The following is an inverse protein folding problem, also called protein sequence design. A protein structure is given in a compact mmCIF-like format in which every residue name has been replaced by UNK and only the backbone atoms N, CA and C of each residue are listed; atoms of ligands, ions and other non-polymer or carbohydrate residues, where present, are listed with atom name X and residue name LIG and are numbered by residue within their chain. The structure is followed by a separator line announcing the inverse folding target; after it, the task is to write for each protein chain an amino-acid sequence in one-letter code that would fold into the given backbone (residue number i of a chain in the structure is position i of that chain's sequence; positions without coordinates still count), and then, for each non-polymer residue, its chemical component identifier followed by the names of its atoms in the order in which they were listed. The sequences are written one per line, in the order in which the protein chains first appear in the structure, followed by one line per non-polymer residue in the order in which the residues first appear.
data_IF_107414405612
#
_entry.id   IF_107414405612
#
_cell.length_a   1.000
_cell.length_b   1.000
_cell.length_c   1.000
_cell.angle_alpha   90.00
_cell.angle_beta   90.00
_cell.angle_gamma   90.00
#
_symmetry.space_group_name_H-M   'P 1'
#
loop_
_entity.id
_entity.type
_entity.pdbx_description
1 polymer ?
#
# COMPACT_ATOMS: atom_id res chain seq x y z
N UNK A 1 14.14 10.84 26.43
CA UNK A 1 12.21 11.40 25.71
C UNK A 1 13.44 12.10 24.59
N UNK A 2 12.42 12.02 23.37
CA UNK A 2 12.92 12.68 22.04
C UNK A 2 11.59 13.33 21.76
N UNK A 3 11.44 14.72 21.63
CA UNK A 3 10.58 15.36 20.65
C UNK A 3 10.21 15.28 19.42
N UNK A 4 9.46 14.99 18.74
CA UNK A 4 9.13 14.49 17.29
C UNK A 4 9.54 15.68 16.33
N UNK A 5 9.04 17.08 16.92
CA UNK A 5 9.62 18.46 16.20
C UNK A 5 7.97 18.75 15.43
N UNK A 6 8.71 19.39 14.82
CA UNK A 6 6.95 19.94 13.87
C UNK A 6 7.13 19.97 12.57
N UNK A 7 6.39 20.49 12.29
CA UNK A 7 6.27 20.57 10.29
C UNK A 7 6.60 22.08 10.24
N UNK A 8 7.42 22.25 9.30
CA UNK A 8 8.27 23.59 9.15
C UNK A 8 6.82 24.80 8.53
N UNK A 9 6.93 25.70 8.97
CA UNK A 9 6.33 27.46 7.96
C UNK A 9 4.98 27.59 9.21
N UNK A 10 4.60 26.64 9.96
CA UNK A 10 3.44 26.80 10.78
C UNK A 10 4.13 27.05 12.41
N UNK A 11 3.45 26.96 13.42
CA UNK A 11 3.42 26.89 14.88
C UNK A 11 4.29 26.04 14.95
N UNK A 12 4.99 26.31 15.85
CA UNK A 12 5.82 24.53 16.54
C UNK A 12 4.64 24.50 17.80
N UNK A 13 4.53 23.32 17.07
CA UNK A 13 3.26 22.19 17.64
C UNK A 13 3.17 21.14 16.98
N UNK A 14 2.69 19.89 17.55
CA UNK A 14 2.71 18.78 17.21
C UNK A 14 1.72 17.60 18.26
N UNK A 15 1.09 17.00 17.56
CA UNK A 15 0.43 15.80 18.68
C UNK A 15 0.48 14.11 18.26
N UNK A 16 1.12 13.66 18.54
CA UNK A 16 1.02 11.99 18.26
C UNK A 16 -0.02 11.16 18.67
N UNK A 17 -0.27 10.40 18.05
CA UNK A 17 -1.58 10.13 17.93
C UNK A 17 -1.75 8.54 17.56
N UNK A 18 -1.20 7.85 16.71
CA UNK A 18 -0.59 6.47 16.33
C UNK A 18 1.11 6.08 16.01
N UNK A 19 1.37 4.75 16.52
CA UNK A 19 2.59 3.93 16.41
C UNK A 19 2.79 3.27 15.38
N UNK A 20 3.13 2.62 14.96
CA UNK A 20 3.68 0.99 13.93
C UNK A 20 4.16 0.43 15.05
N UNK A 21 3.88 -0.98 14.46
CA UNK A 21 3.90 -1.92 15.59
C UNK A 21 5.88 -2.34 16.28
N UNK A 22 6.61 -1.92 15.34
CA UNK A 22 8.19 -1.61 15.39
C UNK A 22 8.16 -0.37 16.30
N UNK A 23 7.37 0.36 16.60
CA UNK A 23 7.80 1.36 16.63
C UNK A 23 8.53 2.48 16.24
N UNK A 24 8.89 2.36 14.65
CA UNK A 24 9.53 3.64 13.57
C UNK A 24 8.94 4.34 13.15
N UNK A 25 7.49 4.08 12.82
CA UNK A 25 6.51 5.07 12.41
C UNK A 25 5.73 5.63 13.40
N UNK A 26 5.71 7.46 13.35
CA UNK A 26 4.59 7.89 14.00
C UNK A 26 3.81 8.80 13.50
N UNK A 27 2.41 8.84 13.87
CA UNK A 27 1.36 9.38 12.91
C UNK A 27 0.67 10.62 14.17
N UNK A 28 0.21 11.65 13.37
CA UNK A 28 -0.72 12.31 14.04
C UNK A 28 -0.64 13.83 13.34
N UNK A 29 -0.81 15.04 14.01
CA UNK A 29 -0.98 15.77 13.14
C UNK A 29 0.21 17.41 13.86
N UNK A 30 0.21 18.20 12.91
CA UNK A 30 0.72 19.27 13.22
C UNK A 30 0.70 20.51 12.19
N UNK A 31 1.20 21.73 12.72
CA UNK A 31 1.11 22.84 11.62
C UNK A 31 2.23 23.38 10.84
N UNK A 32 1.59 23.00 9.43
CA UNK A 32 2.55 23.40 8.63
C UNK A 32 2.29 25.09 7.99
N UNK A 33 3.01 25.50 6.76
CA UNK A 33 2.49 26.95 6.41
C UNK A 33 0.96 26.58 5.68
N UNK A 34 0.76 25.73 5.17
CA UNK A 34 -0.60 25.11 4.93
C UNK A 34 -1.96 24.91 5.67
N UNK A 35 -1.98 24.68 7.07
CA UNK A 35 -2.63 24.95 8.06
C UNK A 35 -2.07 23.16 8.68
N UNK A 36 -3.49 23.29 9.75
CA UNK A 36 -3.19 21.66 10.27
C UNK A 36 -2.84 20.71 9.74
N UNK A 37 -1.78 19.87 9.60
CA UNK A 37 -1.95 18.76 8.24
C UNK A 37 -1.11 17.40 9.37
N UNK A 38 -1.58 16.18 9.09
CA UNK A 38 -1.54 14.82 9.71
C UNK A 38 0.53 14.79 8.92
N UNK A 39 0.88 14.39 9.91
CA UNK A 39 2.43 14.27 9.84
C UNK A 39 2.41 12.50 9.44
N UNK A 40 3.71 12.33 9.08
CA UNK A 40 4.23 10.94 9.50
C UNK A 40 5.91 11.17 10.14
N UNK A 41 6.13 10.32 11.02
CA UNK A 41 7.75 10.71 11.44
C UNK A 41 8.10 9.47 11.80
N UNK A 42 9.67 9.64 10.96
CA UNK A 42 10.83 8.37 11.29
C UNK A 42 11.78 8.85 12.13
N UNK A 43 12.45 7.92 13.05
CA UNK A 43 13.91 8.50 13.22
C UNK A 43 14.73 8.91 12.49
N UNK A 44 15.15 8.78 11.07
CA UNK A 44 15.93 8.77 10.19
C UNK A 44 15.55 10.21 8.99
N UNK A 45 14.25 10.24 9.14
CA UNK A 45 13.35 11.21 8.40
C UNK A 45 13.24 12.32 8.59
N UNK A 46 12.91 12.36 10.35
CA UNK A 46 11.82 13.61 11.25
C UNK A 46 10.58 13.82 10.36
N UNK A 47 9.77 14.83 10.51
CA UNK A 47 8.19 14.87 10.87
C UNK A 47 8.28 15.01 9.07
N UNK A 48 7.55 14.12 8.39
CA UNK A 48 6.87 14.74 7.22
C UNK A 48 5.29 15.16 6.96
N UNK A 49 5.17 16.07 6.27
CA UNK A 49 3.13 15.84 6.09
C UNK A 49 2.32 15.17 4.80
N UNK A 50 1.72 14.53 5.55
CA UNK A 50 0.81 13.77 4.38
C UNK A 50 0.12 14.84 3.08
N UNK A 51 0.28 15.79 3.68
CA UNK A 51 -0.83 16.63 2.54
C UNK A 51 -2.58 16.53 3.18
N UNK A 52 -3.72 17.27 2.84
CA UNK A 52 -5.20 16.93 3.09
C UNK A 52 -5.60 16.67 1.80
N UNK A 53 -7.19 16.16 1.86
CA UNK A 53 -8.01 15.88 0.80
C UNK A 53 -7.83 17.21 0.24
N UNK A 54 -8.47 17.00 -1.49
CA UNK A 54 -8.83 18.07 -2.04
C UNK A 54 -9.81 19.03 -2.01
N UNK A 55 -10.12 20.61 -2.22
CA UNK A 55 -11.42 21.18 -2.58
C UNK A 55 -12.10 21.58 -1.13
N UNK A 56 -11.27 20.96 0.32
CA UNK A 56 -11.56 22.15 1.01
C UNK A 56 -10.73 22.83 2.05
N UNK A 57 -10.82 23.31 3.04
CA UNK A 57 -10.04 24.11 4.11
C UNK A 57 -8.99 23.00 4.23
N UNK A 58 -7.72 23.65 4.49
CA UNK A 58 -6.44 22.71 4.45
C UNK A 58 -6.35 22.22 5.76
N UNK A 59 -7.13 21.20 6.43
CA UNK A 59 -7.06 20.42 7.33
C UNK A 59 -7.05 18.89 7.66
N UNK A 60 -6.06 18.43 8.01
CA UNK A 60 -5.77 16.60 7.90
C UNK A 60 -5.35 16.38 9.13
N UNK A 61 -5.77 14.85 9.73
CA UNK A 61 -5.38 14.66 11.12
C UNK A 61 -5.26 12.83 10.50
N UNK A 62 -3.89 12.62 11.04
CA UNK A 62 -4.16 10.66 11.17
C UNK A 62 -4.19 10.40 12.37
N UNK A 63 -4.71 9.21 12.33
CA UNK A 63 -5.17 8.45 13.76
C UNK A 63 -4.58 7.19 13.81
N UNK A 64 -4.35 6.16 12.78
CA UNK A 64 -3.88 5.41 12.89
C UNK A 64 -2.50 4.75 11.66
N UNK A 65 -2.00 3.56 11.93
CA UNK A 65 -0.95 3.12 11.01
C UNK A 65 -0.94 1.78 10.90
N UNK A 66 -0.69 0.85 10.38
CA UNK A 66 -0.20 -0.35 10.05
C UNK A 66 1.06 -0.69 10.73
N UNK A 67 1.32 -2.19 10.80
CA UNK A 67 2.61 -2.44 12.04
C UNK A 67 3.93 -2.49 10.84
N UNK A 68 3.90 -2.32 9.60
CA UNK A 68 5.02 -1.86 9.14
C UNK A 68 4.84 -0.34 8.62
N UNK A 69 4.10 0.06 9.19
CA UNK A 69 4.00 1.70 8.96
C UNK A 69 4.03 2.04 7.52
N UNK A 70 3.35 1.42 6.58
CA UNK A 70 3.16 1.95 5.32
C UNK A 70 1.62 2.22 4.34
N UNK A 71 0.47 2.38 5.47
CA UNK A 71 -0.78 2.77 5.29
C UNK A 71 -0.65 3.13 6.64
N UNK A 72 -1.37 4.75 6.35
CA UNK A 72 -2.22 5.92 7.40
C UNK A 72 -3.06 5.55 7.18
N UNK A 73 -4.09 6.32 8.40
CA UNK A 73 -5.57 6.27 8.08
C UNK A 73 -5.66 7.23 9.01
N UNK A 74 -7.03 8.34 8.53
CA UNK A 74 -7.28 9.86 9.41
C UNK A 74 -8.54 10.03 9.22
N UNK A 75 -8.78 11.22 9.25
CA UNK A 75 -9.38 12.34 8.49
C UNK A 75 -9.10 13.58 7.69
N UNK A 76 -9.47 13.67 7.03
CA UNK A 76 -9.22 15.16 5.97
C UNK A 76 -10.58 15.80 5.91
N UNK A 77 -10.17 17.44 5.14
CA UNK A 77 -11.51 18.05 4.72
C UNK A 77 -11.14 18.58 2.85
N UNK A 78 -12.77 17.99 2.88
CA UNK A 78 -12.70 17.94 1.26
C UNK A 78 -13.90 19.08 1.11
N UNK A 79 -14.14 19.23 0.14
CA UNK A 79 -15.38 20.14 -0.40
C UNK A 79 -17.10 19.53 -0.07
N UNK A 80 -16.95 18.16 0.23
CA UNK A 80 -17.94 17.67 0.78
C UNK A 80 -17.82 17.47 2.27
N UNK A 81 -16.98 18.11 3.27
CA UNK A 81 -16.51 18.31 4.35
C UNK A 81 -15.89 17.00 5.04
N UNK A 82 -15.92 16.65 6.60
CA UNK A 82 -14.96 16.43 7.04
C UNK A 82 -15.41 14.65 6.43
N UNK A 83 -13.88 13.87 5.87
CA UNK A 83 -14.00 12.85 5.12
C UNK A 83 -12.88 12.01 5.41
N UNK A 84 -13.04 10.46 6.10
CA UNK A 84 -11.77 9.41 6.31
C UNK A 84 -10.82 9.24 5.35
N UNK A 85 -9.70 9.15 5.87
CA UNK A 85 -8.86 9.33 4.32
C UNK A 85 -7.98 8.26 4.30
N UNK A 86 -7.49 7.64 3.64
CA UNK A 86 -6.26 6.71 3.56
C UNK A 86 -4.93 6.70 2.66
N UNK A 87 -3.81 6.64 3.24
CA UNK A 87 -2.68 7.75 2.62
C UNK A 87 -1.43 6.13 2.56
N UNK A 88 -0.71 6.56 1.94
CA UNK A 88 0.28 5.55 1.57
C UNK A 88 1.67 6.48 0.54
N UNK A 89 2.82 5.95 0.35
CA UNK A 89 3.89 6.92 -0.05
C UNK A 89 3.76 7.03 -1.75
N UNK A 90 3.12 6.15 -2.22
CA UNK A 90 3.24 5.79 -3.75
C UNK A 90 1.90 6.50 -4.32
N UNK A 91 0.40 6.60 -3.51
CA UNK A 91 -0.62 7.10 -3.78
C UNK A 91 -1.16 8.36 -3.37
N UNK A 92 -0.08 8.77 -1.92
CA UNK A 92 -0.71 9.85 -1.15
C UNK A 92 -1.84 9.83 -0.32
N UNK A 93 -2.48 11.19 -0.39
CA UNK A 93 -3.55 11.14 0.76
C UNK A 93 -4.96 11.00 -0.32
N UNK A 94 -5.57 10.01 0.23
CA UNK A 94 -6.88 9.67 -1.12
C UNK A 94 -8.23 9.45 0.04
N UNK A 95 -9.30 9.82 -0.65
CA UNK A 95 -10.89 9.54 0.33
C UNK A 95 -10.82 8.32 0.57
N UNK A 96 -11.21 7.68 1.63
CA UNK A 96 -11.07 6.58 1.96
C UNK A 96 -12.59 5.51 0.88
N UNK A 97 -13.70 6.45 0.87
CA UNK A 97 -14.79 5.77 0.73
C UNK A 97 -14.37 5.22 -0.99
N UNK A 98 -13.84 6.49 -1.44
CA UNK A 98 -13.30 5.97 -3.07
C UNK A 98 -12.29 5.10 -3.25
N UNK A 99 -11.25 4.85 -2.20
CA UNK A 99 -10.57 3.87 -2.61
C UNK A 99 -11.32 2.43 -2.39
N UNK A 100 -11.83 2.19 -1.34
CA UNK A 100 -12.87 0.87 -1.36
C UNK A 100 -13.77 0.25 -2.36
N UNK A 101 -14.86 1.62 -3.21
CA UNK A 101 -15.21 1.61 -4.15
C UNK A 101 -14.54 1.25 -5.12
N UNK A 102 -13.58 1.60 -5.43
CA UNK A 102 -12.69 1.97 -6.70
C UNK A 102 -11.92 0.61 -6.92
N UNK A 103 -11.22 0.56 -5.74
CA UNK A 103 -10.16 -0.64 -5.86
C UNK A 103 -10.66 -1.96 -4.97
N UNK A 104 -11.16 -2.01 -4.21
CA UNK A 104 -11.97 -3.27 -3.50
C UNK A 104 -13.74 -3.45 -3.94
N UNK A 105 -14.08 -2.82 -4.68
CA UNK A 105 -15.54 -2.54 -5.33
C UNK A 105 -16.41 -2.99 -4.49
N UNK A 106 -16.53 -2.25 -3.23
CA UNK A 106 -17.30 -1.87 -1.55
C UNK A 106 -18.48 -1.08 -2.21
N UNK A 107 -19.07 -0.46 -3.62
CA UNK A 107 -19.98 0.15 -3.68
C UNK A 107 -21.50 -0.10 -2.84
N UNK A 108 -21.34 -1.14 -2.92
CA UNK A 108 -22.80 -2.00 -2.49
C UNK A 108 -23.26 -2.12 -0.85
N UNK A 109 -21.67 -1.70 -0.67
CA UNK A 109 -21.90 -2.38 0.84
C UNK A 109 -22.28 -1.27 1.64
N UNK A 110 -21.10 -0.17 0.57
CA UNK A 110 -21.20 1.23 1.31
C UNK A 110 -22.28 2.19 0.53
N UNK A 111 -23.01 1.65 0.45
CA UNK A 111 -24.80 2.61 -0.02
C UNK A 111 -24.76 3.41 0.79
N UNK A 112 -25.33 4.65 0.90
CA UNK A 112 -26.01 5.43 1.67
C UNK A 112 -24.93 5.97 3.07
N UNK A 113 -23.65 5.15 3.35
CA UNK A 113 -23.14 5.92 4.19
C UNK A 113 -21.93 7.06 4.08
N UNK A 114 -21.62 7.83 4.86
CA UNK A 114 -20.66 8.88 4.60
C UNK A 114 -19.57 8.76 5.61
N UNK A 115 -18.24 8.33 5.30
CA UNK A 115 -17.11 7.78 6.61
C UNK A 115 -16.54 8.78 6.21
N UNK A 116 -16.80 9.86 8.17
CA UNK A 116 -15.95 10.75 8.46
C UNK A 116 -14.75 10.21 8.74
N UNK A 117 -14.40 9.70 9.57
CA UNK A 117 -13.40 9.09 9.96
C UNK A 117 -13.37 7.63 10.28
N UNK A 118 -11.61 7.43 10.01
CA UNK A 118 -10.85 6.50 10.38
C UNK A 118 -10.18 6.83 11.52
N UNK A 119 -10.18 5.60 12.45
CA UNK A 119 -9.61 5.63 13.74
C UNK A 119 -8.85 4.78 14.02
N UNK A 120 -8.20 3.90 13.28
CA UNK A 120 -8.04 2.62 13.66
C UNK A 120 -7.60 1.93 12.33
N UNK A 121 -6.71 0.96 12.32
CA UNK A 121 -6.13 0.44 11.41
C UNK A 121 -5.49 -1.32 11.76
N UNK A 122 -5.95 -2.16 11.22
CA UNK A 122 -4.98 -3.50 11.70
C UNK A 122 -3.79 -3.33 11.35
N UNK A 123 -2.95 -4.31 12.20
CA UNK A 123 -1.30 -4.58 11.72
C UNK A 123 -1.72 -4.75 10.07
N UNK A 124 -1.91 -6.16 9.84
CA UNK A 124 -1.73 -6.61 8.22
C UNK A 124 -2.18 -5.00 7.39
N UNK A 125 -3.28 -4.23 7.79
CA UNK A 125 -4.62 -3.25 7.16
C UNK A 125 -5.20 -3.76 6.24
N UNK A 126 -5.47 -5.28 6.84
CA UNK A 126 -7.19 -5.66 6.16
C UNK A 126 -8.24 -5.13 6.90
N UNK A 127 -8.42 -4.45 7.86
CA UNK A 127 -9.21 -3.73 8.78
C UNK A 127 -9.35 -2.17 9.14
N UNK A 128 -10.08 -1.95 9.06
CA UNK A 128 -10.06 -0.62 9.26
C UNK A 128 -11.68 -0.13 10.24
N UNK A 129 -11.56 0.56 10.87
CA UNK A 129 -12.38 1.20 11.59
C UNK A 129 -12.74 2.48 11.96
N UNK A 130 -13.84 2.98 12.57
CA UNK A 130 -14.15 4.69 12.20
C UNK A 130 -15.56 4.75 12.67
N UNK A 131 -15.80 5.95 12.61
CA UNK A 131 -17.20 6.50 12.48
C UNK A 131 -18.02 7.09 11.56
N UNK A 132 -18.99 7.55 10.98
CA UNK A 132 -19.68 8.38 9.73
C UNK A 132 -21.08 8.12 10.19
N UNK A 133 -21.67 8.73 9.17
CA UNK A 133 -23.26 8.90 9.15
C UNK A 133 -23.70 7.41 8.20
N UNK A 134 -24.31 7.14 8.58
CA UNK A 134 -25.28 5.76 8.13
C UNK A 134 -26.04 6.03 7.41
N UNK A 135 -27.10 4.90 6.66
CA UNK A 135 -28.24 5.33 5.75
C UNK A 135 -29.53 5.87 6.35
N UNK A 136 -29.32 5.78 7.74
CA UNK A 136 -30.27 6.03 8.18
C UNK A 136 -30.37 7.50 9.00
N UNK A 137 -29.30 8.24 8.69
CA UNK A 137 -28.81 9.51 8.71
C UNK A 137 -28.47 9.66 10.35
N UNK A 138 -27.78 8.50 11.11
CA UNK A 138 -27.35 8.65 12.23
C UNK A 138 -25.77 8.52 12.19
N UNK A 139 -25.20 9.08 12.96
CA UNK A 139 -24.13 8.76 13.69
C UNK A 139 -23.45 7.56 14.15
N UNK A 140 -23.34 6.44 13.69
CA UNK A 140 -22.55 5.17 14.34
C UNK A 140 -21.06 4.95 13.95
N UNK A 141 -20.39 3.82 14.56
CA UNK A 141 -19.21 2.98 14.44
C UNK A 141 -19.12 2.24 12.92
N UNK A 142 -18.44 1.89 12.12
CA UNK A 142 -18.38 1.63 11.58
C UNK A 142 -16.81 0.17 11.47
N UNK A 143 -16.81 -0.59 10.48
CA UNK A 143 -15.52 -1.41 10.34
C UNK A 143 -15.50 -2.07 9.01
N UNK A 144 -14.75 -1.90 8.34
CA UNK A 144 -14.28 -2.27 6.99
C UNK A 144 -13.38 -3.67 7.33
N UNK A 145 -13.81 -4.80 6.75
CA UNK A 145 -12.64 -6.14 6.89
C UNK A 145 -12.30 -6.76 5.54
N UNK A 146 -11.60 -7.54 5.61
CA UNK A 146 -11.51 -8.75 4.12
C UNK A 146 -10.74 -7.36 3.28
N UNK A 147 -10.22 -6.12 3.48
CA UNK A 147 -9.31 -5.55 2.46
C UNK A 147 -7.72 -6.51 2.16
N UNK A 148 -8.23 -7.24 2.03
CA UNK A 148 -6.87 -8.64 1.65
C UNK A 148 -5.82 -7.92 1.07
N UNK A 149 -4.28 -8.16 1.49
CA UNK A 149 -3.51 -7.85 0.88
C UNK A 149 -3.29 -8.20 -0.45
N UNK A 150 -3.31 -7.84 -1.06
CA UNK A 150 -2.75 -8.34 -2.88
C UNK A 150 -1.38 -9.44 -3.12
N UNK A 151 -1.89 -10.20 -2.10
CA UNK A 151 -1.21 -11.28 -1.66
C UNK A 151 -0.17 -11.32 -3.95
N UNK A 152 0.64 -10.71 -4.12
CA UNK A 152 1.17 -11.21 -5.48
C UNK A 152 1.14 -12.48 -5.71
N UNK A 153 0.35 -12.66 -7.00
CA UNK A 153 0.23 -13.95 -7.34
C UNK A 153 1.66 -14.14 -7.77
N UNK A 154 2.68 -15.01 -7.08
CA UNK A 154 3.83 -15.25 -7.41
C UNK A 154 4.02 -15.68 -8.84
N UNK A 155 4.56 -15.17 -9.34
CA UNK A 155 4.62 -14.86 -11.02
C UNK A 155 5.46 -17.01 -11.32
N UNK A 156 4.67 -17.20 -11.86
CA UNK A 156 4.36 -18.87 -12.44
C UNK A 156 6.47 -18.52 -12.98
N UNK A 157 6.91 -19.14 -11.71
CA UNK A 157 8.56 -18.94 -11.93
C UNK A 157 9.02 -19.48 -13.45
N UNK A 158 9.42 -17.96 -13.95
CA UNK A 158 9.54 -17.31 -15.02
C UNK A 158 11.47 -17.59 -14.73
N UNK A 159 11.93 -18.99 -14.42
CA UNK A 159 12.80 -19.74 -14.02
C UNK A 159 13.67 -21.06 -14.65
N UNK A 160 12.39 -21.29 -15.52
CA UNK A 160 12.27 -22.31 -16.55
C UNK A 160 12.40 -22.24 -18.18
N UNK A 161 12.59 -21.36 -18.76
CA UNK A 161 12.92 -21.25 -20.08
C UNK A 161 14.69 -20.56 -20.55
N UNK A 162 15.73 -21.01 -19.48
CA UNK A 162 17.23 -20.43 -20.05
C UNK A 162 17.78 -22.14 -20.24
N UNK A 163 17.02 -23.40 -19.89
CA UNK A 163 17.99 -24.18 -19.77
C UNK A 163 17.80 -25.58 -20.53
N UNK A 164 16.93 -25.20 -22.22
CA UNK A 164 16.79 -26.60 -23.26
C UNK A 164 17.06 -25.59 -24.46
N UNK A 165 18.67 -25.64 -24.71
CA UNK A 165 19.04 -24.80 -26.05
C UNK A 165 20.69 -24.90 -26.55
N UNK A 166 21.40 -25.52 -25.86
CA UNK A 166 22.79 -25.69 -25.62
C UNK A 166 23.16 -26.84 -25.93
N UNK A 167 22.42 -27.79 -25.95
CA UNK A 167 23.07 -28.95 -26.52
C UNK A 167 22.52 -29.98 -27.41
N UNK A 168 22.72 -29.27 -29.02
CA UNK A 168 22.89 -29.65 -30.06
C UNK A 168 23.49 -29.50 -31.55
N UNK A 169 24.76 -29.04 -31.17
CA UNK A 169 25.41 -28.27 -31.80
C UNK A 169 26.97 -29.76 -31.90
N UNK A 170 27.65 -30.54 -31.62
CA UNK A 170 28.57 -31.73 -31.46
C UNK A 170 28.59 -33.05 -32.03
N UNK A 171 27.57 -33.47 -32.64
CA UNK A 171 27.90 -35.31 -33.26
C UNK A 171 26.96 -35.49 -34.76
N UNK A 172 27.59 -34.48 -35.60
CA UNK A 172 27.29 -34.54 -37.42
C UNK A 172 28.76 -35.32 -37.80
N UNK A 173 30.01 -34.69 -37.14
CA UNK A 173 30.89 -35.10 -37.89
C UNK A 173 31.98 -36.32 -37.67
N UNK A 174 30.68 -37.07 -36.84
CA UNK A 174 31.94 -38.75 -36.93
C UNK A 174 32.07 -39.52 -37.12
N UNK A 175 30.94 -39.90 -38.25
CA UNK A 175 30.46 -40.58 -39.28
C UNK A 175 31.14 -41.00 -40.05
N UNK A 176 32.06 -40.77 -40.58
CA UNK A 176 32.59 -41.27 -41.41
C UNK A 176 34.28 -41.86 -41.12
N UNK A 177 34.36 -42.49 -40.13
CA UNK A 177 35.58 -43.52 -39.79
C UNK A 177 35.35 -44.82 -39.46
N UNK A 178 34.18 -45.45 -39.96
CA UNK A 178 33.74 -46.84 -39.52
C UNK A 178 33.40 -47.67 -40.77
N UNK A 179 33.39 -47.35 -41.67
CA UNK A 179 32.69 -48.10 -43.25
C UNK A 179 33.96 -47.99 -44.42
N UNK A 180 35.24 -48.27 -43.48
CA UNK A 180 36.05 -49.14 -44.55
C UNK A 180 37.07 -50.73 -44.39
N UNK A 181 35.76 -51.60 -43.65
CA UNK A 181 36.13 -52.58 -43.29
C UNK A 181 35.02 -54.07 -43.31
N UNK A 182 34.39 -53.56 -44.47
CA UNK A 182 33.02 -54.69 -44.71
C UNK A 182 32.85 -54.76 -46.02
N UNK A 183 34.59 -54.92 -46.91
CA UNK A 183 34.88 -55.47 -48.30
C UNK A 183 35.00 -56.68 -48.41
N UNK A 184 35.52 -57.86 -47.88
CA UNK A 184 35.57 -59.32 -48.57
C UNK A 184 34.88 -60.41 -48.46
N UNK A 185 34.94 -61.15 -49.34
CA UNK A 185 34.20 -62.53 -48.92
C UNK A 185 32.28 -62.46 -49.19
N UNK A 186 31.34 -62.91 -50.34
CA UNK A 186 32.25 -64.16 -51.15
C UNK A 186 31.57 -64.25 -52.62
N UNK A 187 32.03 -64.78 -53.48
CA UNK A 187 31.36 -64.95 -54.89
C UNK A 187 30.70 -66.34 -55.06
N UNK A 188 29.41 -66.39 -55.84
CA UNK A 188 29.48 -67.24 -56.95
C UNK A 188 28.26 -66.91 -57.68
#
# INVERSE_FOLDING_TARGET
MVGLGDLSGGSFLSEANGVSGDGSVVVGYGNSSSGQEAFRWTSGGGMAGLGDLSGGTFSSVAFGVSENGSVVVGRGSSASGLEAFIWDSTNGMRNLRDVLINDYGLGSALAGWNLTNAGGISSDGSVIVGYGTNPSGFTEGWMIAGLGAVTTVPEPATYLLLGIGLAGLGVAAARQRLRKSWMINCRR
#
